data_IF_475305779892
#
_entry.id   IF_475305779892
#
_cell.length_a   1.000
_cell.length_b   1.000
_cell.length_c   1.000
_cell.angle_alpha   90.00
_cell.angle_beta   90.00
_cell.angle_gamma   90.00
#
_symmetry.space_group_name_H-M   'P 1'
#
loop_
_entity.id
_entity.type
_entity.pdbx_description
1 polymer ?
#
# COMPACT_ATOMS: atom_id res chain seq x y z
N UNK A 1 9.22 -20.43 -3.89
CA UNK A 1 10.43 -20.57 -4.19
C UNK A 1 11.60 -21.02 -2.58
N UNK A 2 11.11 -20.84 -1.47
CA UNK A 2 11.94 -21.26 -0.52
C UNK A 2 11.01 -22.06 0.87
N UNK A 3 10.77 -23.08 0.26
CA UNK A 3 9.37 -23.92 1.17
C UNK A 3 9.00 -23.36 2.02
N UNK A 4 8.63 -22.20 2.50
CA UNK A 4 8.23 -21.28 3.40
C UNK A 4 6.84 -21.36 3.17
N UNK A 5 5.93 -22.01 4.66
CA UNK A 5 4.31 -21.82 4.48
C UNK A 5 4.04 -20.27 4.19
N UNK A 6 2.79 -20.47 3.50
CA UNK A 6 2.35 -18.86 2.78
C UNK A 6 1.85 -18.07 3.59
N UNK A 7 1.98 -18.60 4.58
CA UNK A 7 1.61 -17.49 6.31
C UNK A 7 2.88 -17.01 6.98
N UNK A 8 3.68 -17.92 7.09
CA UNK A 8 5.21 -17.37 7.27
C UNK A 8 6.03 -16.37 6.45
N UNK A 9 5.83 -16.47 5.24
CA UNK A 9 6.24 -15.55 4.43
C UNK A 9 5.70 -14.30 4.07
N UNK A 10 4.43 -14.33 4.70
CA UNK A 10 3.95 -13.08 4.58
C UNK A 10 4.05 -12.38 5.94
N UNK A 11 4.28 -13.20 7.24
CA UNK A 11 4.59 -12.71 8.36
C UNK A 11 6.09 -11.84 7.93
N UNK A 12 6.89 -12.76 7.74
CA UNK A 12 8.01 -12.34 7.38
C UNK A 12 8.23 -11.11 6.63
N UNK A 13 7.49 -11.37 5.34
CA UNK A 13 7.19 -9.53 4.80
C UNK A 13 6.53 -8.51 5.25
N UNK A 14 5.90 -9.05 6.47
CA UNK A 14 5.54 -7.54 7.20
C UNK A 14 6.38 -7.07 8.11
N UNK A 15 7.09 -7.98 8.94
CA UNK A 15 8.35 -7.38 9.70
C UNK A 15 9.33 -6.93 9.00
N UNK A 16 9.74 -7.31 8.00
CA UNK A 16 10.59 -6.43 6.38
C UNK A 16 10.16 -5.01 6.51
N UNK A 17 8.60 -4.98 5.87
CA UNK A 17 8.03 -3.65 5.70
C UNK A 17 8.28 -2.86 7.11
N UNK A 18 8.15 -3.31 7.96
CA UNK A 18 8.11 -1.93 9.15
C UNK A 18 9.07 -0.93 9.04
N UNK A 19 10.62 -1.81 9.02
CA UNK A 19 11.50 -0.54 9.06
C UNK A 19 11.96 0.08 7.73
N UNK A 20 11.21 -0.38 6.79
CA UNK A 20 11.67 0.28 5.73
C UNK A 20 10.19 0.76 5.18
N UNK A 21 9.08 0.95 5.78
CA UNK A 21 7.85 1.69 5.39
C UNK A 21 8.23 3.09 6.81
N UNK A 22 8.93 2.97 7.46
CA UNK A 22 8.80 3.96 8.28
C UNK A 22 10.06 4.67 8.07
N UNK A 23 11.39 4.31 7.41
CA UNK A 23 12.41 4.55 7.00
C UNK A 23 11.84 5.37 5.92
N UNK A 24 10.95 5.03 4.86
CA UNK A 24 10.83 5.87 3.73
C UNK A 24 9.77 7.03 4.04
N UNK A 25 9.24 6.96 5.36
CA UNK A 25 7.97 7.87 5.49
C UNK A 25 9.07 8.95 6.14
N UNK A 26 9.79 8.76 7.50
CA UNK A 26 10.74 9.64 7.81
C UNK A 26 11.44 10.76 6.92
N UNK A 27 11.96 9.86 5.52
CA UNK A 27 12.54 10.55 4.45
C UNK A 27 11.64 11.54 3.67
N UNK A 28 10.49 10.89 3.40
CA UNK A 28 9.64 11.72 2.69
C UNK A 28 9.44 12.77 3.37
N UNK A 29 8.79 12.47 4.89
CA UNK A 29 8.16 13.82 5.75
C UNK A 29 9.18 14.70 5.74
N UNK A 30 11.19 14.46 5.48
CA UNK A 30 11.63 15.39 5.66
C UNK A 30 12.05 16.26 4.49
N UNK A 31 12.44 15.67 3.39
CA UNK A 31 12.32 15.63 2.09
C UNK A 31 11.07 16.67 1.73
N UNK A 32 9.99 16.79 2.22
CA UNK A 32 9.13 17.68 1.69
C UNK A 32 8.42 18.50 2.88
N UNK A 33 9.12 19.10 4.07
CA UNK A 33 8.98 19.45 4.79
C UNK A 33 7.94 20.89 4.74
N UNK A 34 8.47 21.76 3.95
CA UNK A 34 8.50 23.10 3.38
C UNK A 34 6.86 23.27 3.13
N UNK A 35 6.37 22.19 2.62
CA UNK A 35 5.26 21.63 2.16
C UNK A 35 4.11 21.74 3.30
N UNK A 36 4.11 21.20 4.52
CA UNK A 36 3.67 21.22 5.58
C UNK A 36 2.96 22.59 6.30
N UNK A 37 1.55 22.90 6.18
CA UNK A 37 1.07 23.80 7.07
C UNK A 37 0.46 23.78 8.11
N UNK A 38 0.43 23.92 9.14
CA UNK A 38 -0.63 24.25 10.06
C UNK A 38 -1.49 23.58 10.46
N UNK A 39 -2.24 24.54 9.44
CA UNK A 39 -3.73 24.09 8.55
C UNK A 39 -4.46 22.99 8.97
N UNK A 40 -3.34 21.75 7.95
CA UNK A 40 -3.23 20.79 7.51
C UNK A 40 -3.45 19.44 8.38
N UNK A 41 -2.89 20.11 9.91
CA UNK A 41 -2.61 18.84 10.68
C UNK A 41 -3.55 18.04 11.29
N UNK A 42 -5.16 18.62 11.16
CA UNK A 42 -6.31 18.02 11.38
C UNK A 42 -6.35 17.19 10.37
N UNK A 43 -6.27 17.24 9.23
CA UNK A 43 -6.56 16.26 8.21
C UNK A 43 -5.32 15.12 7.77
N UNK A 44 -4.16 15.44 8.20
CA UNK A 44 -3.05 14.04 8.26
C UNK A 44 -3.45 13.74 9.77
N UNK A 45 -4.17 13.96 10.87
CA UNK A 45 -4.21 13.44 12.00
C UNK A 45 -5.49 11.95 11.80
N UNK A 46 -6.38 12.71 11.07
CA UNK A 46 -7.59 12.36 10.94
C UNK A 46 -7.39 10.49 9.94
N UNK A 47 -6.36 11.12 8.80
CA UNK A 47 -5.80 10.42 7.95
C UNK A 47 -4.91 9.41 8.43
N UNK A 48 -3.96 9.74 8.98
CA UNK A 48 -3.10 8.37 10.00
C UNK A 48 -3.74 7.33 10.74
N UNK A 49 -4.97 8.33 11.90
CA UNK A 49 -5.75 7.46 12.58
C UNK A 49 -6.65 6.86 11.90
N UNK A 50 -7.26 6.62 10.38
CA UNK A 50 -8.03 6.11 9.94
C UNK A 50 -7.33 4.99 9.14
N UNK A 51 -5.96 5.55 8.54
CA UNK A 51 -5.21 4.29 7.59
C UNK A 51 -4.63 3.29 8.73
N UNK A 52 -4.26 3.71 10.03
CA UNK A 52 -3.65 2.82 11.13
C UNK A 52 -4.96 1.82 11.56
N UNK A 53 -6.27 2.10 12.00
CA UNK A 53 -7.02 0.99 12.08
C UNK A 53 -7.19 0.06 10.60
N UNK A 54 -7.45 0.68 9.44
CA UNK A 54 -7.85 -0.60 8.08
C UNK A 54 -6.37 -1.29 8.34
N UNK A 55 -5.25 -0.61 8.33
CA UNK A 55 -4.14 -1.16 8.01
C UNK A 55 -4.16 -2.58 9.38
N UNK A 56 -4.61 -2.18 10.49
CA UNK A 56 -4.84 -3.39 11.45
C UNK A 56 -6.05 -4.25 10.78
N UNK A 57 -7.13 -3.91 10.16
CA UNK A 57 -8.07 -5.08 9.86
C UNK A 57 -7.56 -5.69 8.94
N UNK A 58 -7.06 -5.12 7.48
CA UNK A 58 -6.74 -5.43 6.60
C UNK A 58 -5.56 -6.77 6.83
N UNK A 59 -4.57 -6.33 7.52
CA UNK A 59 -3.13 -7.49 8.47
C UNK A 59 -3.92 -8.65 8.70
N UNK A 60 -5.10 -8.30 9.69
CA UNK A 60 -5.74 -9.61 10.27
C UNK A 60 -6.49 -10.49 9.02
N UNK A 61 -7.10 -9.97 8.10
CA UNK A 61 -7.62 -10.42 7.58
C UNK A 61 -6.91 -10.51 6.09
N UNK A 62 -5.91 -10.59 5.94
CA UNK A 62 -5.25 -10.96 5.30
C UNK A 62 -4.63 -12.69 5.78
N UNK A 63 -3.49 -11.83 6.97
CA UNK A 63 -3.15 -13.36 7.74
C UNK A 63 -4.25 -14.45 7.46
N UNK A 64 -5.61 -14.30 7.56
CA UNK A 64 -6.82 -14.78 8.01
C UNK A 64 -7.13 -15.91 6.66
N UNK A 65 -6.99 -14.85 5.74
CA UNK A 65 -7.63 -15.47 4.12
C UNK A 65 -6.51 -16.86 3.39
N UNK A 66 -4.96 -15.41 4.19
CA UNK A 66 -4.20 -16.69 3.08
C UNK A 66 -3.68 -18.18 4.13
N UNK A 67 -3.77 -18.31 4.65
CA UNK A 67 -3.93 -19.47 5.76
C UNK A 67 -5.21 -20.32 5.11
N UNK A 68 -6.26 -19.86 4.26
CA UNK A 68 -7.54 -21.40 3.92
C UNK A 68 -7.45 -20.70 1.83
N UNK A 69 -6.70 -19.78 1.68
CA UNK A 69 -7.03 -19.29 -0.04
C UNK A 69 -5.93 -19.58 -0.61
N UNK A 70 -5.73 -18.94 -1.81
CA UNK A 70 -4.60 -18.81 -2.48
C UNK A 70 -4.05 -17.54 -2.81
N UNK A 71 -3.45 -17.15 -3.77
CA UNK A 71 -3.16 -15.79 -3.92
C UNK A 71 -3.84 -15.09 -4.95
N UNK A 72 -4.44 -16.40 -5.85
CA UNK A 72 -4.89 -16.09 -7.32
C UNK A 72 -5.37 -15.13 -7.71
N UNK A 73 -6.48 -14.65 -6.43
CA UNK A 73 -7.74 -13.69 -6.67
C UNK A 73 -6.50 -12.71 -6.55
N UNK A 74 -6.00 -12.06 -6.02
CA UNK A 74 -5.33 -10.94 -5.76
C UNK A 74 -4.36 -10.43 -7.34
N UNK A 75 -3.70 -11.74 -7.95
CA UNK A 75 -3.06 -11.84 -9.24
C UNK A 75 -3.86 -11.05 -10.26
N UNK A 76 -5.25 -11.77 -10.27
CA UNK A 76 -5.97 -11.30 -10.96
C UNK A 76 -6.24 -10.13 -10.68
N UNK A 77 -7.07 -9.55 -10.01
CA UNK A 77 -7.37 -8.49 -9.07
C UNK A 77 -6.24 -7.14 -9.93
N UNK A 78 -4.81 -7.61 -9.76
CA UNK A 78 -3.61 -6.88 -10.43
C UNK A 78 -3.86 -6.93 -11.77
N UNK A 79 -4.30 -8.01 -12.29
CA UNK A 79 -4.22 -7.85 -14.07
C UNK A 79 -5.18 -7.22 -14.25
N UNK A 80 -6.46 -7.37 -13.85
CA UNK A 80 -7.73 -6.10 -14.31
C UNK A 80 -7.41 -5.28 -14.07
N UNK A 81 -6.67 -4.49 -12.63
CA UNK A 81 -6.65 -3.31 -12.70
C UNK A 81 -5.03 -2.74 -13.45
N UNK A 82 -4.39 -3.50 -14.08
CA UNK A 82 -3.53 -3.15 -14.91
C UNK A 82 -3.83 -2.47 -16.33
N UNK A 83 -4.80 -3.66 -16.55
CA UNK A 83 -5.47 -3.16 -17.91
C UNK A 83 -6.65 -2.07 -17.88
N UNK A 84 -6.87 -2.02 -16.93
CA UNK A 84 -7.50 -0.72 -16.80
C UNK A 84 -6.86 0.54 -16.83
N UNK A 85 -5.69 0.82 -16.01
CA UNK A 85 -4.57 1.49 -15.83
C UNK A 85 -4.23 1.95 -18.03
N UNK A 86 -3.95 0.61 -18.28
CA UNK A 86 -3.04 1.22 -19.64
C UNK A 86 -3.94 1.49 -20.97
N UNK A 87 -5.79 0.52 -20.73
CA UNK A 87 -7.07 1.14 -21.39
C UNK A 87 -7.12 2.94 -20.90
N UNK A 88 -7.30 3.01 -19.98
CA UNK A 88 -7.68 4.98 -19.85
C UNK A 88 -6.62 5.88 -19.79
N UNK A 89 -5.01 5.12 -19.43
CA UNK A 89 -3.81 5.65 -20.62
C UNK A 89 -3.97 6.08 -22.30
N UNK A 90 -4.42 4.91 -22.63
CA UNK A 90 -4.29 4.89 -24.18
C UNK A 90 -5.82 5.64 -24.79
N UNK A 91 -6.83 5.69 -24.28
CA UNK A 91 -8.24 6.52 -24.55
C UNK A 91 -7.58 8.08 -23.77
N UNK A 92 -6.97 8.59 -23.21
CA UNK A 92 -6.48 10.03 -23.00
C UNK A 92 -7.08 10.57 -21.48
N UNK A 93 -7.85 9.82 -20.67
CA UNK A 93 -8.84 10.29 -20.45
C UNK A 93 -8.50 10.23 -18.42
N UNK A 94 -7.05 9.44 -18.16
CA UNK A 94 -6.47 10.00 -17.12
C UNK A 94 -4.66 10.26 -17.67
N UNK A 95 -4.47 10.95 -17.20
CA UNK A 95 -3.04 11.17 -17.01
C UNK A 95 -2.19 10.35 -16.31
N UNK A 96 -1.82 9.51 -16.38
CA UNK A 96 -1.27 8.44 -14.98
C UNK A 96 0.30 9.33 -14.78
N UNK A 97 0.80 9.57 -16.12
CA UNK A 97 2.02 9.49 -16.29
C UNK A 97 2.33 11.29 -15.74
N UNK A 98 1.77 12.05 -15.25
CA UNK A 98 1.74 13.70 -14.76
C UNK A 98 1.56 13.00 -13.18
N UNK A 99 1.57 11.80 -12.79
CA UNK A 99 1.94 11.57 -11.39
C UNK A 99 3.22 11.54 -11.48
N UNK A 100 4.26 12.20 -11.39
CA UNK A 100 5.31 12.60 -10.74
C UNK A 100 5.53 12.92 -9.53
N UNK A 101 5.95 12.08 -8.60
CA UNK A 101 6.20 12.50 -7.22
C UNK A 101 7.62 13.42 -6.91
#
# INVERSE_FOLDING_TARGET
>A
MFGLSRKAATEFSFFLAMPTMVGAAVYSGYKYRDMFRPDDFAVFAIGFITSFIFAMIAVRALLKFIATHSYAVFAWYRIAFGLLILATWQFGWIDWASAKA
#
